data_IF_538056680574
#
_entry.id   IF_538056680574
#
_cell.length_a   1.000
_cell.length_b   1.000
_cell.length_c   1.000
_cell.angle_alpha   90.00
_cell.angle_beta   90.00
_cell.angle_gamma   90.00
#
_symmetry.space_group_name_H-M   'P 1'
#
loop_
_entity.id
_entity.type
_entity.pdbx_description
1 polymer ?
#
# COMPACT_ATOMS: atom_id res chain seq x y z
N UNK A 1 -21.97 -0.68 9.15
CA UNK A 1 -21.63 -0.16 8.18
C UNK A 1 -20.26 -0.02 8.31
N UNK A 2 -19.31 -0.79 8.37
CA UNK A 2 -17.82 -0.41 8.94
C UNK A 2 -16.81 -0.28 7.49
N UNK A 3 -17.54 -0.55 6.44
CA UNK A 3 -16.68 -1.37 5.18
C UNK A 3 -16.70 -0.29 3.95
N UNK A 4 -17.39 0.86 4.15
CA UNK A 4 -17.95 1.24 2.58
C UNK A 4 -17.03 1.88 1.96
N UNK A 5 -15.88 2.84 2.94
CA UNK A 5 -14.73 3.12 2.62
C UNK A 5 -14.16 3.43 3.36
N UNK A 6 -12.82 1.75 2.91
CA UNK A 6 -11.82 1.93 2.86
C UNK A 6 -10.76 2.73 2.21
N UNK A 7 -9.91 3.55 3.28
CA UNK A 7 -8.83 4.37 2.74
C UNK A 7 -7.70 3.30 1.70
N UNK A 8 -7.07 4.39 0.99
CA UNK A 8 -5.89 3.93 0.49
C UNK A 8 -4.95 3.60 1.16
N UNK A 9 -3.46 2.42 0.98
CA UNK A 9 -2.92 2.37 1.78
C UNK A 9 -1.86 3.20 1.63
N UNK A 10 -1.54 4.04 0.71
CA UNK A 10 -0.80 5.08 0.51
C UNK A 10 -1.16 6.03 1.28
N UNK A 11 -2.36 6.81 1.79
CA UNK A 11 -2.79 7.36 2.55
C UNK A 11 -2.92 7.43 4.02
N UNK A 12 -2.97 6.16 4.37
CA UNK A 12 -2.45 5.56 5.65
C UNK A 12 -1.63 5.07 6.48
N UNK A 13 -0.84 5.17 5.29
CA UNK A 13 0.95 5.54 6.04
C UNK A 13 1.42 6.49 6.24
N UNK A 14 0.57 7.49 5.78
CA UNK A 14 0.97 9.04 6.29
C UNK A 14 0.32 9.11 7.41
N UNK A 15 -0.75 8.43 7.79
CA UNK A 15 -1.27 8.78 9.10
C UNK A 15 -0.74 8.62 10.72
N UNK A 16 -0.96 9.68 11.10
CA UNK A 16 -0.48 9.97 13.03
C UNK A 16 -0.88 9.09 13.33
N UNK A 17 -1.08 8.96 14.78
CA UNK A 17 -2.13 8.29 16.00
C UNK A 17 -3.45 8.98 15.88
N UNK A 18 -3.25 10.55 15.59
CA UNK A 18 -4.72 11.13 15.82
C UNK A 18 -5.67 10.67 14.96
N UNK A 19 -4.92 11.06 13.64
CA UNK A 19 -5.59 10.60 12.24
C UNK A 19 -6.19 9.06 12.16
N UNK A 20 -5.33 8.25 12.70
CA UNK A 20 -5.64 6.92 12.92
C UNK A 20 -6.94 6.69 14.23
N UNK A 21 -6.85 7.40 15.03
CA UNK A 21 -7.78 7.51 15.93
C UNK A 21 -9.13 8.06 15.45
N UNK A 22 -9.04 9.49 14.59
CA UNK A 22 -10.57 9.72 14.19
C UNK A 22 -10.35 8.92 13.10
N UNK A 23 -10.16 8.03 12.49
CA UNK A 23 -10.86 7.07 11.39
C UNK A 23 -11.82 5.95 12.25
N UNK A 24 -11.14 5.67 13.31
CA UNK A 24 -11.68 4.89 14.08
C UNK A 24 -12.99 4.74 14.91
N UNK A 25 -12.85 6.69 14.94
CA UNK A 25 -13.89 7.37 15.49
C UNK A 25 -15.06 6.99 14.18
N UNK A 26 -15.01 7.42 13.18
CA UNK A 26 -16.01 7.54 12.11
C UNK A 26 -16.49 5.86 11.66
N UNK A 27 -15.57 4.82 12.51
CA UNK A 27 -16.08 3.40 12.55
C UNK A 27 -16.82 3.04 13.48
N UNK A 28 -17.08 3.97 14.53
CA UNK A 28 -17.44 4.03 15.79
C UNK A 28 -17.08 2.64 16.95
N UNK A 29 -15.94 3.02 16.30
CA UNK A 29 -14.51 1.71 17.27
C UNK A 29 -13.65 2.67 18.79
N UNK A 30 -14.87 3.43 18.88
CA UNK A 30 -14.30 4.38 20.49
C UNK A 30 -13.28 3.48 21.80
N UNK A 31 -13.61 2.53 21.42
CA UNK A 31 -12.49 1.64 22.75
C UNK A 31 -11.34 1.40 21.81
N UNK A 32 -11.17 1.08 20.65
CA UNK A 32 -9.76 0.92 19.87
C UNK A 32 -8.70 2.73 19.75
N UNK A 33 -9.90 3.68 19.64
CA UNK A 33 -9.32 5.04 19.66
C UNK A 33 -8.39 5.11 20.98
N UNK A 34 -9.16 5.47 21.74
CA UNK A 34 -8.39 5.13 23.03
C UNK A 34 -7.23 4.57 23.15
N UNK A 35 -6.47 2.95 22.44
CA UNK A 35 -5.86 2.73 22.29
C UNK A 35 -4.88 3.18 21.65
N UNK A 36 -5.27 3.86 20.00
CA UNK A 36 -4.62 4.07 19.37
C UNK A 36 -3.90 5.72 20.20
N UNK A 37 -4.58 6.41 20.69
CA UNK A 37 -3.88 7.52 20.97
C UNK A 37 -3.01 7.51 22.31
N UNK A 38 -3.28 6.50 23.34
CA UNK A 38 -2.17 6.14 24.52
C UNK A 38 -1.14 5.09 24.56
N UNK A 39 -0.86 4.27 23.32
CA UNK A 39 -0.05 3.24 22.57
C UNK A 39 0.91 4.36 21.09
N UNK A 40 0.34 5.32 21.48
CA UNK A 40 0.86 6.39 19.77
C UNK A 40 1.01 5.10 18.77
N UNK A 41 0.00 4.65 18.38
CA UNK A 41 -0.43 3.52 17.42
C UNK A 41 -0.51 4.79 15.69
N UNK A 42 0.70 4.73 14.98
CA UNK A 42 0.31 5.49 13.50
C UNK A 42 -0.15 4.33 12.85
N UNK A 43 -0.58 4.73 11.18
CA UNK A 43 -1.25 4.48 10.21
C UNK A 43 -0.04 3.39 9.87
N UNK A 44 1.11 3.42 9.87
CA UNK A 44 1.83 2.47 9.51
C UNK A 44 2.32 0.94 10.06
N UNK A 45 1.98 1.78 11.74
CA UNK A 45 1.99 0.50 12.75
C UNK A 45 1.06 -0.45 12.59
N UNK A 46 -0.45 0.59 12.37
CA UNK A 46 -1.38 -0.50 12.39
C UNK A 46 -1.67 -1.04 11.01
N UNK A 47 -0.93 -0.70 10.14
CA UNK A 47 -1.47 -1.81 8.82
C UNK A 47 0.24 -3.26 8.88
N UNK A 48 0.96 -2.84 9.92
CA UNK A 48 1.87 -3.74 10.75
C UNK A 48 1.54 -4.26 12.08
N UNK A 49 0.38 -4.45 12.28
CA UNK A 49 0.60 -4.96 14.08
C UNK A 49 1.17 -5.98 14.03
N UNK A 50 1.92 -5.74 14.92
CA UNK A 50 2.64 -6.98 15.75
C UNK A 50 1.54 -7.47 16.61
N UNK A 51 2.44 -8.67 17.82
CA UNK A 51 1.58 -9.36 18.94
C UNK A 51 1.57 -8.84 19.73
N UNK A 52 2.27 -7.61 20.51
CA UNK A 52 3.02 -6.66 21.51
C UNK A 52 1.78 -5.49 21.03
N UNK A 53 1.29 -4.74 19.80
CA UNK A 53 0.64 -4.13 19.66
C UNK A 53 -0.83 -4.89 19.39
N UNK A 54 -1.56 -6.09 18.86
CA UNK A 54 -2.66 -6.46 19.06
C UNK A 54 -3.32 -6.82 20.55
N UNK A 55 -2.01 -7.14 21.82
CA UNK A 55 -2.60 -6.66 22.70
C UNK A 55 -2.66 -5.47 23.55
N UNK A 56 -2.60 -4.36 23.02
CA UNK A 56 -2.86 -3.11 22.97
C UNK A 56 -4.59 -3.03 23.14
N UNK A 57 -5.07 -3.75 21.79
CA UNK A 57 -6.48 -3.40 21.59
C UNK A 57 -7.51 -4.71 22.26
N UNK A 58 -8.62 -4.30 22.30
CA UNK A 58 -9.85 -4.72 23.19
C UNK A 58 -9.57 -6.39 22.49
N UNK A 59 -9.90 -7.22 22.85
CA UNK A 59 -9.89 -8.79 22.51
C UNK A 59 -11.24 -8.87 21.11
N UNK A 60 -11.89 -8.75 21.47
CA UNK A 60 -13.23 -8.18 20.67
C UNK A 60 -13.15 -7.71 19.15
N UNK A 61 -12.19 -6.64 19.71
CA UNK A 61 -11.94 -5.81 18.07
C UNK A 61 -11.11 -6.28 17.79
N UNK A 62 -10.11 -7.56 17.61
CA UNK A 62 -8.43 -7.63 17.10
C UNK A 62 -8.68 -8.46 15.67
N UNK A 63 -10.07 -9.35 15.87
CA UNK A 63 -10.70 -9.77 14.59
C UNK A 63 -10.81 -8.82 13.41
N UNK A 64 -11.57 -8.09 13.72
CA UNK A 64 -12.20 -6.75 12.75
C UNK A 64 -10.88 -5.51 12.39
N UNK A 65 -10.06 -5.71 13.39
CA UNK A 65 -9.11 -4.70 12.69
C UNK A 65 -8.01 -5.22 12.18
N UNK A 66 -7.56 -6.61 12.15
CA UNK A 66 -6.69 -7.66 11.73
C UNK A 66 -7.67 -7.75 10.26
N UNK A 67 -8.85 -7.76 9.70
CA UNK A 67 -9.19 -7.97 8.42
C UNK A 67 -9.61 -6.17 7.96
N UNK A 68 -9.44 -5.19 8.74
CA UNK A 68 -9.54 -3.72 8.11
C UNK A 68 -7.95 -3.64 8.06
N UNK A 69 -6.75 -3.63 8.10
CA UNK A 69 -5.73 -3.64 8.18
C UNK A 69 -5.04 -4.76 6.93
N UNK A 70 -6.09 -5.85 6.60
CA UNK A 70 -5.58 -6.66 5.19
C UNK A 70 -6.83 -6.19 4.35
N UNK A 71 -7.30 -5.47 4.65
CA UNK A 71 -8.23 -4.71 3.13
C UNK A 71 -7.53 -3.44 2.79
N UNK A 72 -7.20 -2.49 3.62
CA UNK A 72 -6.22 -1.46 3.25
C UNK A 72 -5.05 -1.45 2.72
N UNK A 73 -4.27 -2.98 2.81
CA UNK A 73 -3.47 -3.52 2.42
C UNK A 73 -3.35 -3.99 1.00
N UNK A 74 -4.63 -4.08 0.37
CA UNK A 74 -4.90 -4.69 -0.90
C UNK A 74 -5.93 -3.23 -1.18
N UNK A 75 -5.83 -2.37 -0.98
CA UNK A 75 -6.46 -1.00 -1.78
C UNK A 75 -5.11 -0.56 -1.70
N UNK A 76 -4.52 -0.70 -2.71
CA UNK A 76 -3.49 0.00 -3.08
C UNK A 76 -4.16 0.40 -4.23
N UNK A 77 -4.24 2.16 -4.20
CA UNK A 77 -4.47 3.03 -5.00
C UNK A 77 -3.90 2.26 -6.87
N UNK A 78 -4.62 1.68 -8.07
CA UNK A 78 -3.72 1.02 -8.94
C UNK A 78 -2.79 2.12 -9.47
N UNK A 79 -1.80 2.20 -8.93
CA UNK A 79 -0.55 2.46 -9.37
C UNK A 79 -0.72 1.87 -10.29
N UNK A 80 -1.16 2.42 -11.90
CA UNK A 80 -0.91 1.96 -12.99
C UNK A 80 0.73 2.43 -13.39
N UNK A 81 1.69 1.28 -13.03
CA UNK A 81 2.77 1.42 -13.55
C UNK A 81 3.14 0.95 -14.84
N UNK A 82 2.84 0.53 -15.40
CA UNK A 82 2.47 -0.40 -16.62
C UNK A 82 2.43 1.38 -17.97
N UNK A 83 2.60 2.36 -17.55
CA UNK A 83 3.05 3.31 -18.07
C UNK A 83 4.28 3.38 -18.80
N UNK A 84 4.67 3.16 -20.12
CA UNK A 84 6.13 3.50 -20.69
C UNK A 84 7.41 2.85 -20.77
N UNK A 85 7.28 2.00 -21.26
CA UNK A 85 7.96 2.06 -22.71
C UNK A 85 7.51 1.66 -24.22
N UNK A 86 7.00 1.96 -25.16
CA UNK A 86 7.08 1.14 -26.75
C UNK A 86 8.13 0.90 -26.59
N UNK A 87 8.45 -0.58 -27.16
CA UNK A 87 9.52 -0.79 -27.57
C UNK A 87 9.49 -0.56 -29.00
N UNK A 88 10.50 0.25 -29.12
CA UNK A 88 11.23 0.86 -30.87
C UNK A 88 11.67 -0.57 -31.25
N UNK A 89 11.29 -1.32 -32.15
CA UNK A 89 11.15 -1.75 -33.31
C UNK A 89 12.84 -1.95 -33.66
N UNK A 90 13.68 -1.92 -33.12
CA UNK A 90 15.39 -1.84 -33.64
C UNK A 90 15.24 -3.14 -34.56
N UNK A 91 14.98 -2.51 -35.91
CA UNK A 91 15.17 -3.58 -36.72
C UNK A 91 17.02 -3.98 -36.72
N UNK A 92 17.50 -5.11 -37.09
CA UNK A 92 18.80 -5.40 -36.95
C UNK A 92 19.45 -5.29 -38.13
N UNK A 93 19.95 -3.87 -38.41
CA UNK A 93 21.17 -3.79 -39.39
C UNK A 93 22.33 -4.24 -39.46
N UNK A 94 21.99 -5.13 -40.62
CA UNK A 94 23.12 -6.78 -40.91
C UNK A 94 24.04 -5.64 -41.72
N UNK A 95 24.83 -4.94 -40.76
CA UNK A 95 26.53 -4.64 -41.33
C UNK A 95 27.11 -6.18 -41.43
N UNK A 96 27.40 -6.61 -42.35
CA UNK A 96 28.48 -7.38 -42.43
C UNK A 96 29.25 -7.15 -43.21
N UNK A 97 30.60 -6.79 -43.97
CA UNK A 97 31.50 -6.65 -44.98
C UNK A 97 31.73 -8.01 -46.21
N UNK A 98 32.17 -8.18 -46.54
CA UNK A 98 33.15 -8.61 -47.40
C UNK A 98 33.44 -7.80 -48.83
N UNK A 99 34.34 -7.25 -49.31
CA UNK A 99 34.99 -6.80 -49.96
C UNK A 99 35.46 -7.83 -51.06
N UNK A 100 35.13 -7.36 -52.20
CA UNK A 100 36.44 -8.26 -53.40
C UNK A 100 36.34 -6.58 -54.18
N UNK A 101 37.75 -6.26 -54.67
CA UNK A 101 38.12 -5.49 -55.61
C UNK A 101 38.61 -5.44 -56.85
N UNK A 102 38.16 -4.62 -57.76
CA UNK A 102 38.61 -4.35 -59.28
C UNK A 102 37.68 -4.22 -59.88
N UNK A 103 36.93 -2.98 -61.15
CA UNK A 103 38.04 -2.22 -61.20
C UNK A 103 38.44 -2.38 -62.97
N UNK A 104 37.31 -2.00 -63.78
CA UNK A 104 38.36 -1.80 -65.11
C UNK A 104 37.44 -1.88 -66.56
#
# INVERSE_FOLDING_TARGET
MALRNVPFRSEVLGWDPDSLADYFKKLNYKDCEKAVKKYHIDGARFLNLTENDIQKFPKLRVPILSKLSQEINKNEERRSIFTRKPQVQRFPEETESHEEDNGG
#
